data_IF_373923455033
#
_entry.id   IF_373923455033
#
_cell.length_a   1.000
_cell.length_b   1.000
_cell.length_c   1.000
_cell.angle_alpha   90.00
_cell.angle_beta   90.00
_cell.angle_gamma   90.00
#
_symmetry.space_group_name_H-M   'P 1'
#
loop_
_entity.id
_entity.type
_entity.pdbx_description
1 polymer ?
#
# COMPACT_ATOMS: atom_id res chain seq x y z
N UNK A 1 -4.01 -0.70 24.99
CA UNK A 1 -2.62 -0.29 24.41
C UNK A 1 -3.07 0.86 23.39
N UNK A 2 -3.10 1.68 23.58
CA UNK A 2 -3.45 3.31 22.55
C UNK A 2 -2.00 4.11 22.33
N UNK A 3 -0.44 3.08 22.29
CA UNK A 3 0.36 4.71 22.93
C UNK A 3 1.69 3.47 22.28
N UNK A 4 1.67 3.16 21.37
CA UNK A 4 2.68 2.97 20.55
C UNK A 4 3.08 3.85 19.32
N UNK A 5 2.15 4.17 18.14
CA UNK A 5 2.12 5.33 17.04
C UNK A 5 2.54 6.53 17.92
N UNK A 6 2.58 7.28 18.93
CA UNK A 6 2.68 8.15 19.18
C UNK A 6 4.03 8.38 20.19
N UNK A 7 4.54 7.44 20.39
CA UNK A 7 5.61 7.37 21.68
C UNK A 7 7.06 7.18 21.10
N UNK A 8 6.91 6.21 19.92
CA UNK A 8 8.31 6.43 19.08
C UNK A 8 8.40 7.37 18.42
N UNK A 9 9.57 8.16 18.40
CA UNK A 9 9.91 8.92 17.03
C UNK A 9 9.70 8.29 15.93
N UNK A 10 8.82 8.92 15.12
CA UNK A 10 8.59 7.91 13.22
C UNK A 10 9.99 7.72 12.91
N UNK A 11 11.33 8.40 13.17
CA UNK A 11 12.26 7.97 12.98
C UNK A 11 13.07 6.74 13.24
N UNK A 12 12.63 5.86 14.31
CA UNK A 12 13.15 4.98 14.63
C UNK A 12 11.96 4.01 14.38
N UNK A 13 10.56 4.37 13.87
CA UNK A 13 9.96 3.10 13.34
C UNK A 13 10.50 3.15 11.50
N UNK A 14 10.88 4.46 11.03
CA UNK A 14 11.24 4.17 9.86
C UNK A 14 12.83 3.27 9.45
N UNK A 15 13.66 3.26 10.85
CA UNK A 15 14.90 2.63 10.86
C UNK A 15 14.70 0.81 10.98
N UNK A 16 13.77 0.26 11.48
CA UNK A 16 13.38 -0.89 11.44
C UNK A 16 12.81 -1.79 10.38
N UNK A 17 13.55 -2.80 10.86
CA UNK A 17 13.81 -3.91 9.35
C UNK A 17 12.00 -4.12 8.70
N UNK A 18 11.35 -3.77 9.75
CA UNK A 18 9.75 -4.16 9.31
C UNK A 18 9.20 -3.12 8.07
N UNK A 19 10.02 -2.16 8.24
CA UNK A 19 9.98 -1.01 7.47
C UNK A 19 10.41 -0.97 5.86
N UNK A 20 12.05 -1.59 6.19
CA UNK A 20 12.17 -2.23 5.49
C UNK A 20 12.08 -3.29 4.47
N UNK A 21 11.08 -3.26 4.34
CA UNK A 21 10.26 -4.21 3.41
C UNK A 21 10.59 -4.71 2.13
N UNK A 22 11.99 -4.85 1.80
CA UNK A 22 12.50 -4.34 0.73
C UNK A 22 11.94 -5.92 -0.27
N UNK A 23 12.10 -7.15 0.34
CA UNK A 23 11.45 -8.37 -0.43
C UNK A 23 10.34 -8.20 -0.92
N UNK A 24 9.21 -7.39 -0.04
CA UNK A 24 7.76 -6.79 -0.48
C UNK A 24 7.78 -5.85 -1.95
N UNK A 25 8.63 -5.10 -1.78
CA UNK A 25 8.96 -3.94 -2.71
C UNK A 25 9.03 -4.54 -3.91
N UNK A 26 10.38 -5.14 -3.49
CA UNK A 26 11.08 -5.85 -4.92
C UNK A 26 10.02 -6.69 -5.64
N UNK A 27 9.07 -7.92 -4.75
CA UNK A 27 7.63 -8.40 -5.08
C UNK A 27 6.66 -7.78 -5.87
N UNK A 28 6.30 -6.44 -5.60
CA UNK A 28 5.26 -5.56 -5.78
C UNK A 28 6.11 -4.79 -7.14
N UNK A 29 7.33 -4.71 -7.30
CA UNK A 29 7.78 -3.75 -8.78
C UNK A 29 7.95 -4.76 -9.92
N UNK A 30 8.46 -6.35 -9.46
CA UNK A 30 8.05 -7.41 -10.45
C UNK A 30 7.02 -7.70 -11.13
N UNK A 31 5.75 -7.19 -10.03
CA UNK A 31 4.32 -7.72 -10.88
C UNK A 31 4.20 -6.40 -11.58
N UNK A 32 4.48 -5.11 -11.11
CA UNK A 32 4.38 -4.15 -12.21
C UNK A 32 4.72 -4.20 -13.48
N UNK A 33 6.06 -4.61 -13.44
CA UNK A 33 6.89 -4.75 -14.18
C UNK A 33 6.04 -5.66 -15.37
N UNK A 34 5.86 -6.87 -14.87
CA UNK A 34 5.60 -7.20 -15.44
C UNK A 34 3.82 -6.97 -16.13
N UNK A 35 2.75 -6.59 -15.25
CA UNK A 35 1.79 -6.35 -15.69
C UNK A 35 1.65 -5.00 -17.20
N UNK A 36 2.70 -4.21 -16.57
CA UNK A 36 3.34 -3.44 -17.96
C UNK A 36 3.78 -3.88 -19.24
N UNK A 37 4.52 -5.13 -18.81
CA UNK A 37 4.89 -5.85 -20.35
C UNK A 37 4.05 -7.02 -20.94
N UNK A 38 2.72 -7.28 -20.26
CA UNK A 38 2.10 -7.47 -20.63
C UNK A 38 0.29 -6.81 -20.91
N UNK A 39 0.53 -5.44 -21.23
CA UNK A 39 -0.37 -4.62 -21.21
C UNK A 39 -1.08 -4.27 -20.58
N UNK A 40 -1.77 -5.03 -19.37
CA UNK A 40 -2.29 -5.23 -18.08
C UNK A 40 -2.55 -3.99 -17.61
N UNK A 41 -1.06 -3.14 -17.19
CA UNK A 41 -0.95 -2.10 -16.45
C UNK A 41 -0.41 -0.92 -17.35
N UNK A 42 -1.00 0.02 -17.09
CA UNK A 42 -0.12 1.58 -17.53
C UNK A 42 0.88 1.39 -17.94
N UNK A 43 1.85 1.44 -19.29
CA UNK A 43 3.09 1.49 -18.89
C UNK A 43 3.63 2.76 -18.78
N UNK A 44 2.65 4.40 -18.67
CA UNK A 44 3.58 5.16 -18.44
C UNK A 44 3.35 6.06 -17.20
N UNK A 45 2.42 4.81 -15.98
CA UNK A 45 2.74 4.98 -14.87
C UNK A 45 4.42 4.07 -14.37
N UNK A 46 4.91 5.52 -13.77
CA UNK A 46 6.36 4.55 -13.03
C UNK A 46 6.14 4.05 -11.38
N UNK A 47 6.39 2.69 -11.70
CA UNK A 47 6.51 1.33 -10.75
C UNK A 47 5.94 2.05 -9.30
N UNK A 48 7.23 2.64 -9.00
CA UNK A 48 7.72 3.48 -7.78
C UNK A 48 6.18 4.54 -7.51
N UNK A 49 5.98 5.02 -8.31
CA UNK A 49 4.65 5.78 -8.13
C UNK A 49 3.33 4.55 -7.77
N UNK A 50 3.41 4.23 -8.95
CA UNK A 50 2.18 2.73 -8.62
C UNK A 50 2.05 2.20 -6.78
N UNK A 51 3.58 1.52 -6.89
CA UNK A 51 3.88 1.55 -5.05
C UNK A 51 3.22 1.99 -3.92
N UNK A 52 3.94 3.46 -4.37
CA UNK A 52 3.57 4.35 -3.37
C UNK A 52 1.77 4.80 -3.34
N UNK A 53 1.58 5.13 -4.03
CA UNK A 53 -0.26 4.92 -4.16
C UNK A 53 -0.72 3.95 -3.87
N UNK A 54 -0.63 2.67 -4.00
CA UNK A 54 -1.03 1.27 -3.29
C UNK A 54 -0.83 1.50 -1.88
N UNK A 55 0.98 1.48 -1.71
CA UNK A 55 1.13 1.52 0.11
C UNK A 55 0.43 2.83 0.97
N UNK A 56 -0.10 4.30 -0.05
CA UNK A 56 -0.58 5.21 0.83
C UNK A 56 -1.68 4.90 1.17
N UNK A 57 -2.48 4.31 0.25
CA UNK A 57 -3.87 3.92 0.65
C UNK A 57 -3.84 2.91 1.97
N UNK A 58 -3.27 1.64 1.81
CA UNK A 58 -3.26 0.61 2.66
C UNK A 58 -2.80 1.49 4.36
N UNK A 59 -1.97 2.27 3.93
CA UNK A 59 -1.46 2.45 5.55
C UNK A 59 -2.74 3.21 5.96
N UNK A 60 -2.90 4.31 5.07
CA UNK A 60 -4.38 5.08 5.36
C UNK A 60 -5.27 4.73 6.03
N UNK A 61 -5.78 3.38 5.28
CA UNK A 61 -6.94 2.90 5.77
C UNK A 61 -6.60 2.52 7.40
N UNK A 62 -5.31 1.46 7.70
CA UNK A 62 -4.76 0.79 8.85
C UNK A 62 -4.99 2.00 9.67
N UNK A 63 -4.39 2.78 9.80
CA UNK A 63 -3.82 4.41 10.23
C UNK A 63 -5.46 4.28 10.88
N UNK A 64 -6.02 4.63 9.86
CA UNK A 64 -8.03 5.32 10.39
C UNK A 64 -8.28 3.96 11.15
N UNK A 65 -8.31 2.88 10.62
CA UNK A 65 -9.22 2.04 11.66
C UNK A 65 -8.71 1.88 12.94
N UNK A 66 -7.09 2.26 12.76
CA UNK A 66 -7.04 1.93 14.38
C UNK A 66 -7.26 3.54 15.51
N UNK A 67 -7.22 4.68 14.61
CA UNK A 67 -7.81 5.82 15.46
C UNK A 67 -9.16 5.90 15.61
N UNK A 68 -9.89 5.03 14.76
CA UNK A 68 -11.38 5.16 14.74
C UNK A 68 -11.56 4.19 15.88
N UNK A 69 -10.49 3.54 16.74
CA UNK A 69 -10.64 2.07 17.47
C UNK A 69 -11.39 1.02 17.11
N UNK A 70 -10.93 1.01 16.43
CA UNK A 70 -10.89 -0.69 15.49
C UNK A 70 -12.66 -1.12 15.70
N UNK A 71 -13.41 -0.50 15.54
CA UNK A 71 -14.67 -1.32 15.90
C UNK A 71 -15.60 -1.82 14.57
N UNK A 72 -14.76 -2.07 13.17
CA UNK A 72 -15.63 -2.40 12.29
C UNK A 72 -14.13 -3.16 11.76
N UNK A 73 -15.02 -4.40 10.82
CA UNK A 73 -13.90 -5.45 10.12
C UNK A 73 -12.54 -4.62 9.38
N UNK A 74 -11.48 -4.73 9.83
CA UNK A 74 -10.10 -4.07 8.86
C UNK A 74 -9.79 -4.57 7.84
N UNK A 75 -10.99 -5.79 6.94
CA UNK A 75 -10.31 -6.44 5.93
C UNK A 75 -12.01 -6.47 5.23
N UNK A 76 -12.97 -6.14 5.89
CA UNK A 76 -14.52 -5.78 5.07
C UNK A 76 -14.49 -4.95 3.83
N UNK A 77 -13.54 -4.03 3.34
CA UNK A 77 -13.45 -3.43 2.41
C UNK A 77 -12.63 -3.81 1.78
N UNK A 78 -11.59 -4.87 1.84
CA UNK A 78 -10.35 -5.29 0.91
C UNK A 78 -10.32 -5.25 -0.51
N UNK A 79 -11.71 -6.03 -0.81
CA UNK A 79 -11.88 -6.06 -2.53
C UNK A 79 -12.33 -4.85 -2.69
N UNK A 80 -13.25 -4.28 -2.66
CA UNK A 80 -13.44 -2.76 -2.91
C UNK A 80 -12.17 -2.15 -2.91
N UNK A 81 -11.08 -1.67 -1.83
CA UNK A 81 -10.05 -1.11 -2.13
C UNK A 81 -8.94 -1.50 -3.10
N UNK A 82 -8.69 -2.93 -3.33
CA UNK A 82 -8.00 -3.79 -4.76
C UNK A 82 -8.58 -3.29 -5.50
N UNK A 83 -10.11 -3.37 -6.00
CA UNK A 83 -10.32 -2.67 -7.57
C UNK A 83 -10.35 -1.33 -8.11
N UNK A 84 -10.26 -0.59 -6.82
CA UNK A 84 -10.00 0.92 -6.78
C UNK A 84 -8.86 1.11 -6.97
N UNK A 85 -7.19 0.21 -6.47
CA UNK A 85 -6.16 0.84 -6.92
C UNK A 85 -6.03 0.02 -8.13
N UNK A 86 -6.52 -0.85 -8.39
CA UNK A 86 -6.42 -1.78 -9.82
C UNK A 86 -6.39 -1.15 -11.00
N UNK A 87 -8.08 -0.21 -10.75
CA UNK A 87 -8.77 0.45 -12.07
C UNK A 87 -7.55 1.85 -12.05
N UNK A 88 -6.63 1.90 -11.05
CA UNK A 88 -6.28 3.42 -11.24
C UNK A 88 -4.71 3.12 -11.46
N UNK A 89 -4.55 1.93 -11.49
CA UNK A 89 -3.01 1.79 -12.06
C UNK A 89 -3.31 1.23 -13.45
N UNK A 90 -4.21 1.12 -14.03
CA UNK A 90 -4.37 -0.42 -15.29
C UNK A 90 -4.67 0.84 -16.08
N UNK A 91 -4.32 0.72 -17.68
CA UNK A 91 -4.42 1.33 -18.82
C UNK A 91 -6.15 1.59 -19.01
N UNK A 92 -6.37 2.76 -19.14
CA UNK A 92 -7.71 2.98 -19.46
C UNK A 92 -7.75 2.66 -20.76
N UNK A 93 -9.20 1.82 -20.68
CA UNK A 93 -9.79 1.67 -22.23
C UNK A 93 -10.08 3.13 -22.99
#
# INVERSE_FOLDING_TARGET
GRIIFLTMPYKEWMDDSTYKQQKMINLFLDVVRQGQKEGILDPDIPKVVALDFMWGVIHRVFTMWIYRGQKESLTGNVNQLFEMIWRGITKAK
#
